data_IF_427649790155
#
_entry.id   IF_427649790155
#
_cell.length_a   1.000
_cell.length_b   1.000
_cell.length_c   1.000
_cell.angle_alpha   90.00
_cell.angle_beta   90.00
_cell.angle_gamma   90.00
#
_symmetry.space_group_name_H-M   'P 1'
#
loop_
_entity.id
_entity.type
_entity.pdbx_description
1 polymer ?
#
# COMPACT_ATOMS: atom_id res chain seq x y z
N UNK A 1 -24.18 -17.72 -73.22
CA UNK A 1 -23.44 -17.04 -73.02
C UNK A 1 -23.32 -16.61 -71.76
N UNK A 2 -22.60 -17.83 -71.25
CA UNK A 2 -22.31 -17.82 -69.19
C UNK A 2 -20.53 -17.90 -68.72
N UNK A 3 -20.64 -17.20 -68.60
CA UNK A 3 -18.74 -17.06 -67.90
C UNK A 3 -18.98 -16.50 -66.58
N UNK A 4 -19.12 -16.26 -65.59
CA UNK A 4 -18.65 -16.81 -63.77
C UNK A 4 -17.92 -15.53 -63.44
N UNK A 5 -19.25 -15.01 -62.31
CA UNK A 5 -18.43 -13.89 -61.13
C UNK A 5 -17.20 -14.65 -60.34
N UNK A 6 -16.34 -14.37 -60.61
CA UNK A 6 -15.40 -14.77 -59.56
C UNK A 6 -15.32 -14.01 -58.33
N UNK A 7 -15.80 -14.52 -57.65
CA UNK A 7 -15.51 -14.05 -55.79
C UNK A 7 -14.30 -14.10 -55.48
N UNK A 8 -13.95 -13.13 -55.34
CA UNK A 8 -12.65 -13.36 -54.57
C UNK A 8 -12.61 -13.42 -52.69
N UNK A 9 -12.63 -14.81 -52.47
CA UNK A 9 -12.04 -14.99 -51.04
C UNK A 9 -11.06 -14.10 -50.32
N UNK A 10 -11.17 -12.84 -49.84
CA UNK A 10 -10.56 -12.02 -48.84
C UNK A 10 -10.16 -13.52 -47.65
N UNK A 11 -9.01 -14.27 -47.42
CA UNK A 11 -8.08 -14.34 -46.43
C UNK A 11 -8.32 -13.61 -45.68
N UNK A 12 -9.05 -13.34 -44.72
CA UNK A 12 -8.73 -11.89 -43.09
C UNK A 12 -7.43 -13.53 -41.93
N UNK A 13 -6.20 -13.16 -42.69
CA UNK A 13 -5.60 -13.52 -41.57
C UNK A 13 -5.69 -12.86 -40.53
N UNK A 14 -6.87 -13.28 -39.38
CA UNK A 14 -7.17 -13.28 -38.09
C UNK A 14 -5.92 -13.15 -37.40
N UNK A 15 -4.69 -12.67 -37.03
CA UNK A 15 -3.77 -12.93 -35.81
C UNK A 15 -3.96 -13.51 -34.86
N UNK A 16 -4.30 -14.35 -34.26
CA UNK A 16 -3.87 -15.23 -32.60
C UNK A 16 -4.31 -13.86 -31.84
N UNK A 17 -5.24 -13.38 -31.28
CA UNK A 17 -5.09 -12.23 -29.86
C UNK A 17 -3.96 -12.64 -29.23
N UNK A 18 -2.69 -11.54 -29.77
CA UNK A 18 -1.35 -11.75 -29.03
C UNK A 18 -1.60 -12.54 -27.97
N UNK A 19 -0.80 -13.75 -27.08
CA UNK A 19 -1.20 -14.05 -25.65
C UNK A 19 -0.43 -12.87 -25.09
N UNK A 20 -1.29 -12.43 -24.21
CA UNK A 20 -1.19 -11.29 -23.36
C UNK A 20 0.30 -11.27 -22.25
N UNK A 21 1.30 -10.43 -22.56
CA UNK A 21 2.89 -10.24 -22.60
C UNK A 21 2.60 -10.07 -21.34
N UNK A 22 3.16 -11.37 -20.31
CA UNK A 22 3.35 -10.98 -18.71
C UNK A 22 4.42 -10.96 -17.96
N UNK A 23 4.62 -9.41 -17.49
CA UNK A 23 6.09 -8.81 -16.77
C UNK A 23 6.23 -9.81 -15.27
N UNK A 24 6.66 -11.11 -15.53
CA UNK A 24 6.93 -11.47 -13.73
C UNK A 24 7.71 -11.29 -13.32
N UNK A 25 8.94 -10.81 -14.05
CA UNK A 25 10.45 -9.70 -13.32
C UNK A 25 9.97 -8.48 -12.59
N UNK A 26 9.05 -8.01 -13.53
CA UNK A 26 8.79 -6.38 -12.48
C UNK A 26 7.94 -6.48 -11.68
N UNK A 27 6.86 -7.66 -11.93
CA UNK A 27 5.82 -7.69 -10.54
C UNK A 27 6.28 -8.46 -9.86
N UNK A 28 7.23 -9.49 -9.51
CA UNK A 28 7.99 -9.50 -8.54
C UNK A 28 8.86 -8.79 -7.83
N UNK A 29 10.10 -8.03 -8.60
CA UNK A 29 10.59 -7.30 -7.82
C UNK A 29 9.91 -6.01 -7.04
N UNK A 30 8.84 -5.34 -7.95
CA UNK A 30 8.14 -4.39 -7.13
C UNK A 30 7.27 -5.05 -6.29
N UNK A 31 6.72 -6.18 -6.07
CA UNK A 31 5.95 -6.83 -5.22
C UNK A 31 7.22 -7.22 -4.05
N UNK A 32 8.55 -7.57 -4.14
CA UNK A 32 8.93 -8.15 -2.97
C UNK A 32 9.93 -6.59 -2.68
N UNK A 33 9.86 -5.53 -3.44
CA UNK A 33 10.51 -4.60 -2.77
C UNK A 33 9.15 -3.77 -1.48
N UNK A 34 8.48 -3.37 -2.05
CA UNK A 34 7.06 -3.33 -1.33
C UNK A 34 6.50 -4.17 -0.10
N UNK A 35 6.77 -5.61 -0.62
CA UNK A 35 6.57 -6.33 0.98
C UNK A 35 7.63 -6.47 1.96
N UNK A 36 8.72 -5.85 1.99
CA UNK A 36 9.82 -6.40 2.65
C UNK A 36 9.95 -4.83 3.31
N UNK A 37 9.14 -3.81 2.37
CA UNK A 37 9.07 -2.65 3.68
C UNK A 37 7.89 -3.10 5.16
N UNK A 38 7.10 -3.95 4.76
CA UNK A 38 6.19 -4.19 6.41
C UNK A 38 6.78 -4.79 7.06
N UNK A 39 7.62 -5.92 6.88
CA UNK A 39 8.57 -6.18 8.18
C UNK A 39 9.69 -5.45 8.60
N UNK A 40 10.45 -4.06 7.44
CA UNK A 40 10.82 -3.75 8.08
C UNK A 40 10.81 -2.12 8.99
N UNK A 41 9.92 -2.09 8.54
CA UNK A 41 9.18 -0.93 9.40
C UNK A 41 8.96 -1.59 10.38
N UNK A 42 7.64 -2.57 10.77
CA UNK A 42 7.62 -3.05 12.09
C UNK A 42 8.66 -3.41 13.28
N UNK A 43 10.10 -3.69 11.86
CA UNK A 43 10.91 -4.26 12.76
C UNK A 43 12.26 -2.71 13.53
N UNK A 44 11.97 -2.17 12.59
CA UNK A 44 12.71 -0.53 13.05
C UNK A 44 12.04 0.09 14.20
N UNK A 45 10.42 -0.17 13.93
CA UNK A 45 9.53 0.57 15.27
C UNK A 45 9.96 -0.10 16.64
N UNK A 46 10.18 -1.30 17.04
CA UNK A 46 10.35 -1.80 18.23
C UNK A 46 11.75 -1.60 18.49
N UNK A 47 12.58 -1.31 17.29
CA UNK A 47 14.52 -1.60 17.68
C UNK A 47 14.17 0.15 18.07
N UNK A 48 13.44 1.30 18.16
CA UNK A 48 13.47 2.16 18.37
C UNK A 48 12.99 2.51 19.56
N UNK A 49 12.13 1.89 20.42
CA UNK A 49 11.16 1.36 21.28
C UNK A 49 12.35 1.22 21.72
N UNK A 50 13.21 0.32 21.67
CA UNK A 50 13.78 -0.61 22.50
C UNK A 50 15.51 0.09 23.01
N UNK A 51 16.06 0.97 21.56
CA UNK A 51 17.13 1.88 21.95
C UNK A 51 17.53 3.66 22.39
N UNK A 52 15.71 3.80 21.92
CA UNK A 52 15.55 5.13 22.38
C UNK A 52 14.77 5.35 24.19
N UNK A 53 15.61 6.67 24.21
CA UNK A 53 14.13 6.97 25.01
C UNK A 53 13.47 7.87 24.82
N UNK A 54 12.25 7.18 25.38
CA UNK A 54 10.92 8.34 25.16
C UNK A 54 10.92 9.84 24.23
N UNK A 55 11.84 10.62 25.28
CA UNK A 55 11.97 11.44 24.46
C UNK A 55 12.66 11.70 23.30
N UNK A 56 13.79 10.82 22.93
CA UNK A 56 14.08 10.99 21.75
C UNK A 56 13.79 10.19 20.54
N UNK A 57 12.78 9.36 20.86
CA UNK A 57 11.88 8.52 20.05
C UNK A 57 10.60 9.54 19.30
N UNK A 58 10.69 10.28 19.94
CA UNK A 58 9.66 11.59 19.51
C UNK A 58 9.62 12.62 18.73
N UNK A 59 10.72 12.90 19.13
CA UNK A 59 11.57 13.81 18.47
C UNK A 59 12.33 13.31 16.72
N UNK A 60 12.33 11.83 17.05
CA UNK A 60 12.88 11.55 15.83
C UNK A 60 11.97 10.65 14.61
N UNK A 61 10.95 10.45 15.23
CA UNK A 61 9.62 10.52 14.52
C UNK A 61 9.02 11.47 13.79
N UNK A 62 9.16 12.61 15.06
CA UNK A 62 8.85 13.89 14.06
C UNK A 62 9.61 14.21 12.57
N UNK A 63 10.95 14.04 13.27
CA UNK A 63 11.47 14.73 11.92
C UNK A 63 11.45 13.24 10.85
N UNK A 64 11.44 12.18 11.09
CA UNK A 64 11.17 10.82 10.06
C UNK A 64 9.76 11.40 9.99
N UNK A 65 8.60 12.27 9.78
CA UNK A 65 7.30 12.12 8.95
C UNK A 65 7.86 14.08 8.66
N UNK A 66 9.07 14.58 8.61
CA UNK A 66 9.15 15.64 7.96
C UNK A 66 10.10 15.32 7.00
N UNK A 67 10.98 14.69 7.01
CA UNK A 67 11.62 13.77 6.28
C UNK A 67 10.80 13.22 4.90
N UNK A 68 9.87 12.50 5.38
CA UNK A 68 8.86 11.86 4.61
C UNK A 68 8.51 12.86 3.99
N UNK A 69 7.41 13.82 4.44
CA UNK A 69 7.09 14.93 3.39
C UNK A 69 7.44 16.09 2.62
N UNK A 70 9.72 16.22 2.83
CA UNK A 70 10.22 16.81 1.97
C UNK A 70 10.56 15.62 0.68
N UNK A 71 10.50 14.54 1.23
CA UNK A 71 10.66 13.30 0.23
C UNK A 71 9.42 13.37 -1.20
N UNK A 72 8.21 13.66 -0.30
CA UNK A 72 7.11 13.66 -1.22
C UNK A 72 7.15 15.01 -2.03
N UNK A 73 7.78 16.34 -1.73
CA UNK A 73 7.63 17.74 -2.62
C UNK A 73 8.61 17.58 -3.87
N UNK A 74 10.11 16.73 -3.21
CA UNK A 74 11.07 16.73 -4.14
C UNK A 74 10.33 15.71 -4.91
N UNK A 75 9.94 15.12 -4.72
CA UNK A 75 9.22 13.74 -5.79
C UNK A 75 8.60 14.24 -6.54
N UNK A 76 7.67 15.38 -6.90
CA UNK A 76 7.07 16.46 -7.48
C UNK A 76 7.92 16.64 -8.68
N UNK A 77 9.09 17.26 -8.31
CA UNK A 77 10.76 17.76 -9.48
C UNK A 77 10.95 16.79 -10.05
N UNK A 78 11.24 15.35 -9.46
CA UNK A 78 11.72 14.23 -9.94
C UNK A 78 11.26 14.06 -11.54
N UNK A 79 12.46 13.66 -11.77
CA UNK A 79 12.18 13.26 -13.67
C UNK A 79 12.04 11.54 -14.27
N UNK A 80 10.60 11.34 -14.30
CA UNK A 80 10.72 10.10 -14.68
C UNK A 80 9.40 9.15 -13.56
N UNK A 81 8.30 8.53 -14.17
CA UNK A 81 7.11 8.20 -13.12
C UNK A 81 7.77 7.14 -12.48
N UNK A 82 8.60 6.03 -12.86
CA UNK A 82 9.46 5.75 -11.54
C UNK A 82 9.67 6.38 -10.35
N UNK A 83 10.61 7.16 -11.08
CA UNK A 83 11.49 7.74 -9.45
C UNK A 83 10.34 8.37 -8.70
N UNK A 84 9.47 9.31 -9.80
CA UNK A 84 8.33 10.11 -8.95
C UNK A 84 7.26 8.87 -7.64
N UNK A 85 7.12 7.70 -7.95
CA UNK A 85 6.47 6.68 -7.40
C UNK A 85 7.38 6.23 -6.16
N UNK A 86 8.65 6.01 -6.56
CA UNK A 86 9.74 5.98 -5.12
C UNK A 86 9.66 6.66 -4.23
N UNK A 87 9.90 8.45 -4.58
CA UNK A 87 9.76 9.13 -3.66
C UNK A 87 8.63 9.40 -2.97
N UNK A 88 7.37 9.30 -3.76
CA UNK A 88 6.38 9.29 -3.02
C UNK A 88 5.94 8.29 -2.50
N UNK A 89 6.29 6.66 -2.67
CA UNK A 89 6.22 5.47 -2.02
C UNK A 89 7.15 5.64 -0.34
N UNK A 90 8.29 5.71 -0.42
CA UNK A 90 8.84 5.78 0.56
C UNK A 90 8.73 7.48 1.32
N UNK A 91 8.38 8.44 0.64
CA UNK A 91 8.06 9.44 1.19
C UNK A 91 6.75 9.65 2.10
N UNK A 92 5.77 8.37 1.68
CA UNK A 92 4.87 8.33 2.39
C UNK A 92 4.75 7.33 3.43
N UNK A 93 5.71 6.45 3.64
CA UNK A 93 6.01 5.63 4.73
C UNK A 93 6.73 6.03 6.10
N UNK A 94 7.34 7.23 5.77
CA UNK A 94 8.06 7.52 6.66
C UNK A 94 7.08 8.53 7.13
N UNK A 95 6.00 9.16 6.51
CA UNK A 95 5.23 10.12 6.79
C UNK A 95 4.21 9.43 7.67
N UNK A 96 3.85 8.71 7.54
CA UNK A 96 2.72 7.34 7.89
C UNK A 96 3.22 7.25 9.32
N UNK A 97 4.97 6.33 9.28
CA UNK A 97 4.82 6.07 10.24
C UNK A 97 5.55 6.81 11.85
N UNK A 98 6.28 8.22 10.89
CA UNK A 98 6.78 9.23 11.86
C UNK A 98 5.48 9.89 12.17
N UNK A 99 4.32 10.37 11.69
CA UNK A 99 3.43 11.45 12.12
C UNK A 99 1.67 10.69 11.83
N UNK A 100 1.96 9.71 11.75
CA UNK A 100 0.54 8.89 12.11
C UNK A 100 1.05 7.72 13.04
N UNK A 101 1.90 7.05 12.84
CA UNK A 101 1.71 6.32 14.22
C UNK A 101 2.42 6.65 15.86
N UNK A 102 3.79 7.02 15.32
CA UNK A 102 4.73 7.46 16.74
C UNK A 102 4.19 8.85 17.14
N UNK A 103 3.34 9.80 16.71
CA UNK A 103 2.71 10.94 16.84
C UNK A 103 1.14 10.43 17.36
N UNK A 104 0.69 10.02 17.12
CA UNK A 104 -0.13 8.91 17.92
C UNK A 104 0.28 8.28 19.38
N UNK A 105 0.84 7.60 18.96
CA UNK A 105 2.21 6.49 20.35
C UNK A 105 2.08 8.35 21.25
N UNK A 106 2.92 9.55 21.21
CA UNK A 106 3.16 10.11 21.56
C UNK A 106 1.92 10.84 22.52
N UNK A 107 0.77 11.06 21.68
CA UNK A 107 -0.29 11.39 22.02
C UNK A 107 -1.23 10.53 23.22
N UNK A 108 -1.15 9.23 22.76
CA UNK A 108 -1.48 8.52 23.64
C UNK A 108 -0.78 7.86 24.93
N UNK A 109 0.33 8.47 25.14
CA UNK A 109 1.52 7.64 26.08
C UNK A 109 1.24 9.40 27.03
N UNK A 110 0.98 10.73 26.67
CA UNK A 110 1.12 11.55 27.22
C UNK A 110 -0.17 12.01 28.25
N UNK A 111 -1.42 11.44 27.65
CA UNK A 111 -2.73 11.36 28.26
C UNK A 111 -2.99 9.78 28.83
N UNK A 112 -1.80 9.42 28.73
CA UNK A 112 -2.30 8.18 29.71
C UNK A 112 -3.28 6.91 29.14
N UNK A 113 -3.75 7.10 27.64
CA UNK A 113 -4.11 5.87 27.41
C UNK A 113 -4.30 4.59 27.87
N UNK A 114 -4.90 3.79 27.84
CA UNK A 114 -4.27 2.05 28.33
C UNK A 114 -4.83 1.50 27.40
N UNK A 115 -3.74 0.34 27.14
CA UNK A 115 -3.83 -0.40 26.14
C UNK A 115 -4.88 -1.48 26.16
N UNK A 116 -5.22 -1.96 25.25
CA UNK A 116 -6.44 -3.17 25.13
C UNK A 116 -5.46 -4.30 25.40
N UNK A 117 -6.07 -5.10 26.56
CA UNK A 117 -5.71 -5.82 27.67
C UNK A 117 -6.69 -7.23 26.96
N UNK A 118 -5.86 -8.55 26.55
CA UNK A 118 -6.66 -9.71 26.71
C UNK A 118 -7.07 -10.04 28.26
N UNK A 119 -8.76 -9.96 27.67
CA UNK A 119 -9.20 -10.08 29.26
C UNK A 119 -9.37 -11.86 30.24
N UNK A 120 -8.54 -12.52 29.22
CA UNK A 120 -8.14 -13.91 29.84
C UNK A 120 -6.31 -13.96 30.01
N UNK A 121 -5.78 -13.41 29.12
CA UNK A 121 -4.37 -13.31 29.14
C UNK A 121 -3.51 -12.27 29.92
N UNK A 122 -4.12 -11.31 29.50
CA UNK A 122 -3.56 -10.14 30.56
C UNK A 122 -2.61 -9.36 29.13
N UNK A 123 -2.44 -10.23 28.23
CA UNK A 123 -1.33 -9.59 27.59
C UNK A 123 -1.59 -8.25 26.27
N UNK A 124 -1.00 -7.61 26.09
CA UNK A 124 -1.43 -6.29 25.30
C UNK A 124 -1.82 -6.90 23.75
N UNK A 125 -3.11 -6.38 23.54
CA UNK A 125 -3.72 -7.03 22.40
C UNK A 125 -3.70 -5.90 21.09
N UNK A 126 -4.45 -4.83 21.96
CA UNK A 126 -3.97 -3.30 20.78
C UNK A 126 -3.51 -2.02 21.69
N UNK A 127 -2.08 -1.99 21.12
CA UNK A 127 -1.51 -1.01 21.71
C UNK A 127 -1.76 0.25 21.41
N UNK A 128 -1.96 1.74 22.54
CA UNK A 128 -2.90 2.58 22.61
C UNK A 128 -2.99 3.64 21.25
N UNK A 129 -1.61 3.82 20.59
CA UNK A 129 -1.75 4.46 19.23
C UNK A 129 -2.76 3.80 18.57
N UNK A 130 -3.48 2.70 18.22
CA UNK A 130 -4.15 2.17 17.27
C UNK A 130 -5.82 2.29 17.64
N UNK A 131 -5.68 2.35 19.37
CA UNK A 131 -7.27 2.91 19.65
C UNK A 131 -7.29 4.52 19.60
N UNK A 132 -6.66 5.31 19.31
CA UNK A 132 -6.84 6.61 18.76
C UNK A 132 -7.66 6.72 17.30
N UNK A 133 -6.94 5.70 16.60
CA UNK A 133 -7.05 5.36 15.15
C UNK A 133 -8.54 5.41 13.90
N UNK A 134 -9.63 4.45 14.90
CA UNK A 134 -10.92 4.86 14.72
C UNK A 134 -11.61 6.02 15.13
N UNK A 135 -10.80 6.85 15.64
CA UNK A 135 -11.74 8.13 16.10
C UNK A 135 -11.28 8.75 14.70
N UNK A 136 -10.40 8.63 13.89
CA UNK A 136 -9.94 9.50 12.58
C UNK A 136 -11.28 9.09 11.46
N UNK A 137 -12.14 8.07 11.61
CA UNK A 137 -13.09 7.82 10.77
C UNK A 137 -13.52 9.34 10.24
N UNK A 138 -14.29 10.03 10.86
CA UNK A 138 -14.58 10.73 10.39
C UNK A 138 -13.99 11.73 9.03
N UNK A 139 -12.77 12.30 9.73
CA UNK A 139 -11.65 12.99 8.64
C UNK A 139 -11.29 11.91 7.01
N UNK A 140 -11.19 10.77 7.33
CA UNK A 140 -11.38 9.55 6.31
C UNK A 140 -12.42 9.71 5.03
N UNK A 141 -13.92 9.65 5.97
CA UNK A 141 -15.14 10.17 5.39
C UNK A 141 -15.51 10.91 4.48
N UNK A 142 -14.62 12.51 4.89
CA UNK A 142 -14.22 13.57 4.33
C UNK A 142 -13.74 13.77 3.02
N UNK A 143 -12.39 12.98 3.33
CA UNK A 143 -11.30 12.70 2.28
C UNK A 143 -11.87 11.90 1.53
N UNK A 144 -12.31 10.30 1.56
CA UNK A 144 -13.19 9.82 0.92
C UNK A 144 -14.47 10.06 -0.54
N UNK A 145 -15.47 10.88 0.12
CA UNK A 145 -16.11 11.62 -0.45
C UNK A 145 -15.25 12.58 -1.41
N UNK A 146 -14.12 13.40 -1.49
CA UNK A 146 -13.35 14.23 -2.27
C UNK A 146 -12.99 13.32 -2.97
N UNK A 147 -12.47 12.35 -3.06
CA UNK A 147 -11.49 10.83 -3.91
C UNK A 147 -13.32 10.38 -4.86
N UNK A 148 -14.13 10.13 -4.28
CA UNK A 148 -15.30 9.17 -4.52
C UNK A 148 -15.94 10.65 -6.14
N UNK A 149 -16.09 11.39 -5.48
CA UNK A 149 -16.97 12.70 -6.02
C UNK A 149 -16.08 13.57 -6.96
N UNK A 150 -15.07 14.26 -6.86
CA UNK A 150 -14.45 15.05 -7.52
C UNK A 150 -13.38 14.72 -8.51
N UNK A 151 -12.34 13.51 -8.21
CA UNK A 151 -11.41 13.29 -8.64
C UNK A 151 -11.39 11.73 -10.21
N UNK A 152 -10.79 11.83 -10.88
CA UNK A 152 -10.98 10.65 -11.88
C UNK A 152 -9.46 10.21 -10.99
N UNK A 153 -9.74 8.88 -10.14
CA UNK A 153 -8.64 8.14 -9.71
C UNK A 153 -7.40 6.62 -10.55
N UNK A 154 -6.94 6.45 -10.31
CA UNK A 154 -5.70 5.33 -10.68
C UNK A 154 -6.24 4.07 -10.03
N UNK A 155 -6.32 4.35 -8.83
CA UNK A 155 -7.02 3.40 -7.64
C UNK A 155 -8.05 2.56 -8.41
N UNK A 156 -8.58 1.24 -8.49
CA UNK A 156 -9.48 0.44 -8.76
C UNK A 156 -10.57 0.19 -8.12
N UNK A 157 -10.07 0.41 -6.69
CA UNK A 157 -11.02 -0.16 -5.85
C UNK A 157 -12.26 1.50 -5.96
N UNK A 158 -11.46 3.10 -5.66
CA UNK A 158 -12.73 3.66 -5.67
C UNK A 158 -13.30 3.58 -7.54
N UNK A 159 -12.49 3.86 -7.92
CA UNK A 159 -13.36 3.13 -9.51
C UNK A 159 -14.59 2.45 -9.88
N UNK A 160 -14.02 1.48 -9.28
CA UNK A 160 -15.58 0.44 -8.79
C UNK A 160 -16.33 1.25 -8.19
N UNK A 161 -16.24 1.52 -6.80
CA UNK A 161 -17.27 2.61 -6.13
C UNK A 161 -18.18 3.57 -7.30
N UNK A 162 -17.35 4.21 -7.82
CA UNK A 162 -18.00 5.44 -8.62
C UNK A 162 -18.78 4.95 -10.10
N UNK A 163 -18.27 3.69 -10.25
CA UNK A 163 -19.30 2.87 -10.98
C UNK A 163 -20.62 2.87 -10.60
N UNK A 164 -20.50 1.82 -9.20
CA UNK A 164 -21.47 1.39 -8.81
C UNK A 164 -22.14 2.55 -8.55
N UNK A 165 -21.61 4.01 -7.80
CA UNK A 165 -22.66 4.71 -7.41
C UNK A 165 -23.34 5.86 -8.41
N UNK A 166 -22.35 6.16 -9.35
CA UNK A 166 -22.53 7.21 -10.65
C UNK A 166 -23.00 6.51 -12.02
N UNK A 167 -22.91 5.75 -12.06
CA UNK A 167 -23.54 4.26 -13.47
C UNK A 167 -22.63 5.24 -14.63
N UNK A 168 -23.39 5.93 -15.35
CA UNK A 168 -23.69 6.07 -16.77
C UNK A 168 -22.99 8.05 -16.67
N UNK A 169 -23.22 8.75 -15.61
CA UNK A 169 -22.56 10.01 -15.18
C UNK A 169 -21.20 9.59 -14.48
N UNK A 170 -20.69 8.80 -14.63
CA UNK A 170 -19.16 8.84 -13.79
C UNK A 170 -18.25 10.22 -14.55
N UNK A 171 -18.07 10.20 -16.00
CA UNK A 171 -17.53 11.15 -16.80
C UNK A 171 -17.65 12.94 -16.46
N UNK A 172 -19.45 12.72 -15.73
CA UNK A 172 -19.29 14.14 -15.76
C UNK A 172 -19.40 14.73 -14.27
N UNK A 173 -19.34 13.83 -13.13
CA UNK A 173 -19.07 13.97 -11.82
C UNK A 173 -17.48 14.08 -11.83
N UNK A 174 -17.04 12.86 -12.06
CA UNK A 174 -15.62 12.73 -12.14
C UNK A 174 -14.58 13.10 -13.00
N UNK A 175 -14.51 14.40 -13.90
CA UNK A 175 -14.17 14.43 -14.76
C UNK A 175 -12.46 14.79 -14.94
N UNK A 176 -11.93 14.93 -14.39
CA UNK A 176 -10.77 15.85 -14.49
C UNK A 176 -9.70 14.81 -12.98
N UNK A 177 -8.94 14.40 -13.09
CA UNK A 177 -8.06 14.34 -12.58
C UNK A 177 -7.26 15.21 -11.48
N UNK A 178 -7.29 14.67 -9.84
CA UNK A 178 -6.79 15.89 -9.26
C UNK A 178 -5.57 16.81 -9.48
N UNK A 179 -4.51 15.84 -9.90
CA UNK A 179 -3.00 16.60 -10.12
C UNK A 179 -2.09 15.68 -10.92
N UNK A 180 -1.77 15.91 -12.08
CA UNK A 180 -0.57 15.44 -13.01
C UNK A 180 0.80 14.63 -12.03
N UNK A 181 1.15 15.02 -10.70
CA UNK A 181 2.34 14.32 -9.83
C UNK A 181 1.89 13.35 -9.41
N UNK A 182 2.84 12.23 -10.16
CA UNK A 182 2.60 10.82 -9.75
C UNK A 182 3.33 10.52 -8.10
N UNK A 183 3.91 11.55 -7.78
CA UNK A 183 4.60 11.60 -6.57
C UNK A 183 3.33 11.71 -5.13
N UNK A 184 2.75 12.70 -5.61
CA UNK A 184 1.66 13.41 -4.57
C UNK A 184 0.57 12.19 -4.83
N UNK A 185 -0.08 11.64 -6.38
CA UNK A 185 -0.71 10.62 -6.36
C UNK A 185 -0.30 9.10 -5.64
N UNK A 186 1.02 8.45 -5.54
CA UNK A 186 1.26 7.79 -5.02
C UNK A 186 1.22 7.70 -3.82
N UNK A 187 2.17 8.81 -3.00
CA UNK A 187 2.20 9.13 -1.54
C UNK A 187 0.30 9.08 -0.99
N UNK A 188 -0.81 10.20 -1.82
CA UNK A 188 -1.98 10.23 -1.50
C UNK A 188 -2.58 8.46 -0.80
N UNK A 189 -2.45 8.17 -2.58
CA UNK A 189 -3.44 6.23 -2.71
C UNK A 189 -2.40 5.64 -1.60
N UNK A 190 -0.79 5.58 -1.56
CA UNK A 190 -0.67 4.69 -0.13
C UNK A 190 -1.29 5.68 1.36
N UNK A 191 -1.40 6.89 1.75
CA UNK A 191 -2.35 7.17 2.51
C UNK A 191 -3.47 6.59 2.89
N UNK A 192 -4.44 6.68 1.96
CA UNK A 192 -5.67 6.70 1.71
C UNK A 192 -6.03 4.49 2.08
N UNK A 193 -4.97 3.77 0.84
CA UNK A 193 -4.93 3.01 1.75
C UNK A 193 -4.75 2.41 2.59
N UNK A 194 -3.42 2.79 3.67
CA UNK A 194 -3.04 2.36 4.92
C UNK A 194 -4.63 2.38 5.67
N UNK A 195 -4.91 3.94 5.66
CA UNK A 195 -6.07 4.07 6.36
C UNK A 195 -7.61 3.37 6.37
N UNK A 196 -7.29 3.31 5.26
CA UNK A 196 -8.74 2.20 5.27
C UNK A 196 -8.50 0.92 5.45
N UNK A 197 -7.28 0.21 6.04
CA UNK A 197 -6.99 -1.19 5.95
C UNK A 197 -7.33 -1.14 7.61
N UNK A 198 -6.49 -0.14 8.07
CA UNK A 198 -6.23 0.07 9.28
C UNK A 198 -7.98 0.30 10.11
N UNK A 199 -8.53 1.24 9.92
CA UNK A 199 -9.71 1.45 10.25
C UNK A 199 -10.78 -0.19 9.93
N UNK A 200 -10.91 -0.80 8.79
CA UNK A 200 -10.99 -1.96 8.63
C UNK A 200 -10.85 -2.63 10.19
N UNK A 201 -9.63 -3.04 10.01
CA UNK A 201 -8.86 -4.15 10.80
C UNK A 201 -9.32 -3.56 12.15
N UNK A 202 -9.32 -1.89 12.64
CA UNK A 202 -9.34 -1.74 14.42
C UNK A 202 -11.12 -2.02 14.17
N UNK A 203 -12.16 -1.55 13.05
CA UNK A 203 -13.19 -2.09 13.58
C UNK A 203 -13.83 -3.65 13.49
N UNK A 204 -12.95 -4.71 12.90
CA UNK A 204 -13.03 -6.05 13.32
C UNK A 204 -12.55 -6.34 14.16
N UNK A 205 -11.74 -5.72 14.90
CA UNK A 205 -10.98 -6.11 16.41
C UNK A 205 -11.56 -5.52 17.21
N UNK A 206 -12.91 -4.89 17.26
CA UNK A 206 -13.43 -4.20 18.42
C UNK A 206 -14.66 -4.81 18.92
N UNK A 207 -14.15 -5.16 20.22
CA UNK A 207 -15.39 -6.46 20.40
C UNK A 207 -16.86 -5.97 20.90
N UNK A 208 -17.37 -4.92 20.57
CA UNK A 208 -18.26 -4.41 20.32
C UNK A 208 -18.91 -3.98 18.95
N UNK A 209 -18.20 -3.58 17.90
CA UNK A 209 -18.64 -4.24 16.34
C UNK A 209 -19.03 -5.67 16.29
N UNK A 210 -17.24 -6.16 16.45
CA UNK A 210 -17.46 -7.62 15.92
C UNK A 210 -16.44 -8.52 16.38
N UNK A 211 -15.46 -7.99 17.00
CA UNK A 211 -14.77 -9.19 17.76
C UNK A 211 -13.70 -10.19 17.30
N UNK A 212 -12.48 -9.78 17.52
CA UNK A 212 -11.53 -11.03 17.40
C UNK A 212 -11.86 -12.07 16.73
N UNK A 213 -12.25 -12.80 17.29
CA UNK A 213 -12.39 -14.21 16.92
C UNK A 213 -13.91 -14.28 16.17
N UNK A 214 -14.82 -13.49 15.44
CA UNK A 214 -15.88 -13.69 15.17
C UNK A 214 -15.83 -13.85 13.56
N UNK A 215 -16.80 -14.91 12.87
CA UNK A 215 -16.45 -15.17 11.60
C UNK A 215 -16.01 -14.34 10.35
N UNK A 216 -16.95 -13.09 10.82
CA UNK A 216 -16.74 -11.99 9.88
C UNK A 216 -15.50 -11.92 9.49
N UNK A 217 -14.71 -11.16 10.99
CA UNK A 217 -13.06 -11.24 10.87
C UNK A 217 -12.21 -11.95 10.27
N UNK A 218 -12.07 -13.11 10.23
CA UNK A 218 -11.79 -13.95 9.40
C UNK A 218 -12.16 -14.44 7.91
N UNK A 219 -13.55 -14.33 7.74
CA UNK A 219 -14.17 -14.03 5.95
C UNK A 219 -13.60 -12.68 5.36
N UNK A 220 -12.82 -11.32 6.39
CA UNK A 220 -12.65 -10.09 5.67
C UNK A 220 -10.82 -10.97 5.28
N UNK A 221 -10.12 -11.53 6.31
CA UNK A 221 -8.93 -11.97 6.08
C UNK A 221 -9.00 -13.11 4.83
N UNK A 222 -9.68 -13.87 4.48
CA UNK A 222 -9.72 -14.58 3.00
C UNK A 222 -10.25 -13.75 2.26
N UNK A 223 -10.93 -13.27 2.20
CA UNK A 223 -11.36 -11.86 1.11
C UNK A 223 -9.93 -11.50 0.77
N UNK A 224 -9.53 -10.34 1.61
CA UNK A 224 -8.58 -10.02 1.72
C UNK A 224 -7.60 -11.24 0.49
N UNK A 225 -7.15 -12.03 1.36
CA UNK A 225 -6.36 -12.74 0.63
C UNK A 225 -6.14 -13.61 -0.41
N UNK A 226 -7.57 -13.81 -1.01
CA UNK A 226 -7.94 -13.85 -2.49
C UNK A 226 -7.90 -13.04 -3.58
N UNK A 227 -8.22 -11.81 -2.51
CA UNK A 227 -8.13 -10.59 -3.40
C UNK A 227 -6.84 -9.86 -3.84
N UNK A 228 -6.05 -10.10 -3.19
CA UNK A 228 -4.61 -9.83 -3.39
C UNK A 228 -3.95 -10.78 -4.53
N UNK A 229 -4.01 -12.31 -4.41
CA UNK A 229 -4.05 -13.08 -5.85
C UNK A 229 -4.57 -12.29 -7.01
N UNK A 230 -5.98 -11.86 -7.02
CA UNK A 230 -6.83 -10.90 -8.20
C UNK A 230 -5.54 -9.88 -8.74
N UNK A 231 -5.49 -8.94 -7.61
CA UNK A 231 -4.40 -7.66 -7.98
C UNK A 231 -3.34 -8.29 -8.41
N UNK A 232 -2.30 -9.23 -8.09
CA UNK A 232 -1.36 -9.56 -8.52
C UNK A 232 -1.12 -9.96 -9.74
N UNK A 233 -2.63 -10.35 -10.08
CA UNK A 233 -2.62 -11.25 -11.55
C UNK A 233 -2.81 -10.18 -12.16
N UNK A 234 -3.31 -9.36 -11.82
CA UNK A 234 -2.97 -7.56 -12.79
C UNK A 234 -1.89 -7.10 -12.54
N UNK A 235 -1.25 -7.24 -11.82
CA UNK A 235 0.02 -6.90 -12.08
C UNK A 235 1.22 -7.13 -12.65
N UNK A 236 1.03 -8.38 -12.98
CA UNK A 236 1.57 -9.33 -14.02
C UNK A 236 1.91 -9.01 -15.53
N UNK A 237 0.71 -8.12 -15.49
CA UNK A 237 0.16 -7.29 -17.52
C UNK A 237 0.51 -6.04 -17.54
N UNK A 238 1.54 -5.07 -16.32
CA UNK A 238 1.64 -3.90 -16.23
C UNK A 238 3.48 -3.63 -17.07
N UNK A 239 3.39 -2.87 -18.03
CA UNK A 239 4.70 -2.88 -18.47
C UNK A 239 5.44 -1.97 -18.04
N UNK A 240 4.75 -0.94 -17.34
CA UNK A 240 5.75 0.57 -16.66
C UNK A 240 5.93 0.01 -15.41
N UNK A 241 7.38 0.24 -15.24
CA UNK A 241 7.65 0.18 -13.39
C UNK A 241 6.64 1.15 -12.59
N UNK A 242 6.67 2.71 -12.45
CA UNK A 242 6.09 3.04 -11.66
C UNK A 242 4.95 2.42 -11.84
N UNK A 243 4.19 2.22 -12.79
CA UNK A 243 2.48 1.79 -12.59
C UNK A 243 2.39 0.23 -11.84
N UNK A 244 3.68 -0.32 -11.96
CA UNK A 244 3.88 -1.91 -11.37
C UNK A 244 4.07 -1.87 -9.89
N UNK A 245 4.62 -0.54 -9.48
CA UNK A 245 5.00 -0.44 -7.90
C UNK A 245 3.73 -0.11 -7.79
N UNK A 246 2.89 0.69 -8.21
CA UNK A 246 1.80 1.25 -7.08
C UNK A 246 0.72 0.60 -7.12
N UNK A 247 0.43 -0.48 -8.01
CA UNK A 247 -0.07 -1.96 -8.08
C UNK A 247 0.55 -2.47 -7.03
N UNK A 248 1.86 -3.12 -7.14
CA UNK A 248 2.45 -3.74 -5.59
C UNK A 248 1.83 -3.35 -4.38
N UNK A 249 1.72 -1.75 -4.15
CA UNK A 249 1.33 -0.98 -2.83
C UNK A 249 -0.20 -2.00 -2.11
N UNK A 250 -0.86 -1.35 -3.43
CA UNK A 250 -1.85 -1.93 -3.47
C UNK A 250 -2.13 -3.78 -2.84
N UNK A 251 -1.53 -4.93 -3.65
CA UNK A 251 -1.34 -6.06 -3.08
C UNK A 251 -0.73 -6.28 -2.24
N UNK A 252 0.34 -5.73 -1.78
CA UNK A 252 1.32 -6.05 -0.25
C UNK A 252 0.47 -5.18 1.04
N UNK A 253 -0.19 -4.30 0.83
CA UNK A 253 -1.18 -3.50 1.88
C UNK A 253 -2.38 -4.56 2.10
N UNK A 254 -3.24 -5.41 0.92
CA UNK A 254 -4.42 -5.96 0.92
C UNK A 254 -3.65 -7.46 0.91
N UNK A 255 -2.42 -7.96 1.59
CA UNK A 255 -1.74 -9.43 1.42
C UNK A 255 -1.99 -9.35 2.81
N UNK A 256 -1.11 -8.21 3.30
CA UNK A 256 -1.05 -7.99 5.00
C UNK A 256 -1.54 -8.24 5.75
N UNK A 257 -3.11 -7.68 5.36
CA UNK A 257 -4.53 -7.77 6.09
C UNK A 257 -4.46 -9.31 6.94
N UNK A 258 -4.66 -10.52 6.08
CA UNK A 258 -4.84 -11.88 6.72
C UNK A 258 -3.76 -12.08 7.52
N UNK A 259 -1.90 -11.26 7.31
CA UNK A 259 -1.25 -11.99 7.93
C UNK A 259 -1.10 -11.02 9.44
N UNK A 260 -2.18 -10.36 9.20
CA UNK A 260 -2.24 -9.37 10.65
C UNK A 260 -3.29 -10.04 11.91
N UNK A 261 -3.95 -10.63 11.01
CA UNK A 261 -5.30 -10.93 11.47
C UNK A 261 -4.94 -12.66 11.95
N UNK A 262 -4.00 -13.57 11.58
CA UNK A 262 -3.39 -14.43 11.85
C UNK A 262 -2.70 -14.27 13.16
N UNK A 263 -1.13 -13.33 13.17
CA UNK A 263 -0.99 -12.92 13.99
C UNK A 263 -1.40 -12.41 15.15
N UNK A 264 -2.21 -11.62 14.86
CA UNK A 264 -3.00 -11.59 16.54
C UNK A 264 -4.22 -12.94 17.15
N UNK A 265 -4.06 -13.66 16.36
CA UNK A 265 -5.17 -15.10 16.74
C UNK A 265 -4.09 -15.98 16.67
N UNK A 266 -2.32 -15.38 17.07
CA UNK A 266 -0.98 -16.07 17.48
C UNK A 266 -0.94 -17.67 16.55
N UNK A 267 -1.48 -17.51 15.62
CA UNK A 267 -1.20 -18.38 14.49
C UNK A 267 -0.15 -18.59 14.08
N UNK A 268 0.95 -17.66 13.78
CA UNK A 268 1.51 -17.21 12.87
C UNK A 268 2.92 -16.87 13.90
N UNK A 269 4.36 -17.09 13.86
CA UNK A 269 5.38 -16.46 14.95
C UNK A 269 5.74 -15.62 13.89
N UNK A 270 5.61 -14.27 14.22
CA UNK A 270 5.77 -13.11 13.35
C UNK A 270 7.18 -13.08 13.40
N UNK A 271 8.38 -13.11 12.34
CA UNK A 271 9.86 -13.09 12.37
C UNK A 271 10.25 -11.28 12.80
N UNK A 272 8.73 -10.48 12.77
CA UNK A 272 9.65 -9.09 13.10
C UNK A 272 8.90 -8.78 14.03
N UNK A 273 7.95 -9.45 14.91
CA UNK A 273 7.99 -9.11 16.16
C UNK A 273 8.99 -9.58 17.13
N UNK A 274 10.02 -9.78 17.33
CA UNK A 274 11.03 -10.35 17.59
C UNK A 274 12.36 -10.24 16.58
N UNK A 275 12.92 -8.78 16.38
CA UNK A 275 13.62 -8.69 15.33
C UNK A 275 15.27 -9.00 16.14
N UNK A 276 15.14 -8.89 17.45
CA UNK A 276 16.57 -9.40 18.23
C UNK A 276 16.41 -10.42 17.81
N UNK A 277 15.95 -11.34 18.28
CA UNK A 277 16.25 -13.06 18.00
C UNK A 277 16.21 -13.40 16.87
N UNK A 278 15.57 -12.51 15.49
CA UNK A 278 15.68 -13.36 14.20
C UNK A 278 16.97 -12.04 13.41
N UNK A 279 17.98 -12.12 14.43
CA UNK A 279 18.93 -10.79 13.63
C UNK A 279 19.23 -11.58 12.20
N UNK A 280 19.45 -12.38 11.73
CA UNK A 280 20.18 -13.11 10.37
C UNK A 280 18.74 -12.79 9.54
N UNK A 281 17.91 -12.89 9.82
CA UNK A 281 16.61 -12.90 8.68
C UNK A 281 16.73 -11.50 8.36
N UNK A 282 16.33 -10.21 9.50
CA UNK A 282 16.21 -9.22 9.38
C UNK A 282 16.98 -8.48 8.42
N UNK A 283 18.27 -8.97 8.37
CA UNK A 283 19.43 -8.61 7.67
C UNK A 283 19.27 -9.05 6.50
N UNK A 284 19.24 -10.09 6.60
CA UNK A 284 19.15 -10.37 4.73
C UNK A 284 17.72 -9.69 4.46
N UNK A 285 16.71 -9.85 5.09
CA UNK A 285 15.88 -8.78 4.10
C UNK A 285 16.29 -7.49 3.91
N UNK A 286 16.54 -6.84 5.16
CA UNK A 286 17.32 -5.28 4.55
C UNK A 286 18.28 -5.37 3.34
N UNK A 287 19.22 -6.14 3.55
CA UNK A 287 20.50 -6.46 2.20
C UNK A 287 19.40 -6.70 1.19
N UNK A 288 18.53 -7.21 0.86
CA UNK A 288 17.66 -8.06 -0.43
C UNK A 288 16.71 -6.53 -1.08
N UNK A 289 16.19 -5.87 0.24
CA UNK A 289 15.40 -4.55 0.28
C UNK A 289 16.43 -3.38 -0.25
N UNK A 290 17.62 -3.47 0.01
CA UNK A 290 18.45 -2.27 -0.34
C UNK A 290 19.11 -2.34 -1.72
N UNK A 291 19.31 -3.67 -1.96
CA UNK A 291 19.87 -3.74 -3.85
C UNK A 291 18.60 -3.70 -4.69
N UNK A 292 17.03 -4.32 -3.96
CA UNK A 292 16.46 -4.14 -4.93
C UNK A 292 15.79 -2.54 -5.22
N UNK A 293 15.88 -1.12 -4.12
CA UNK A 293 15.62 -0.34 -4.19
C UNK A 293 16.71 0.48 -4.74
N UNK A 294 17.92 0.03 -4.70
CA UNK A 294 18.88 0.58 -5.54
C UNK A 294 18.93 0.46 -7.16
N UNK A 295 18.61 -1.30 -7.31
CA UNK A 295 17.95 -1.42 -8.55
C UNK A 295 16.90 -0.88 -9.58
N UNK A 296 15.76 -0.68 -8.56
CA UNK A 296 14.76 0.05 -9.32
C UNK A 296 15.24 1.36 -9.30
N UNK A 297 15.45 2.24 -8.71
CA UNK A 297 16.17 3.41 -8.91
C UNK A 297 17.26 3.88 -10.00
N UNK A 298 18.20 2.69 -10.26
CA UNK A 298 18.65 2.96 -11.52
C UNK A 298 17.86 2.62 -12.60
N UNK A 299 17.44 1.72 -12.93
CA UNK A 299 16.08 1.02 -13.99
C UNK A 299 15.18 2.04 -13.86
N UNK A 300 14.99 3.27 -13.19
CA UNK A 300 14.23 4.37 -12.87
C UNK A 300 15.37 5.74 -13.67
N UNK A 301 16.65 5.84 -13.79
CA UNK A 301 17.53 6.58 -14.14
C UNK A 301 17.98 6.39 -15.48
N UNK A 302 18.23 5.07 -16.01
CA UNK A 302 18.44 4.13 -17.22
C UNK A 302 17.39 4.91 -18.67
N UNK A 303 16.11 4.46 -18.52
CA UNK A 303 14.97 5.21 -19.22
C UNK A 303 15.25 6.93 -19.55
N UNK A 304 16.27 7.94 -18.87
CA UNK A 304 16.77 9.28 -19.48
C UNK A 304 17.70 8.94 -20.62
N UNK A 305 18.90 7.97 -20.41
CA UNK A 305 19.64 7.90 -21.71
C UNK A 305 19.18 7.36 -22.80
N UNK A 306 18.26 6.50 -23.09
CA UNK A 306 17.63 6.31 -23.89
C UNK A 306 16.54 7.39 -24.96
N UNK A 307 15.81 8.16 -23.94
CA UNK A 307 15.41 8.77 -24.98
C UNK A 307 16.31 10.81 -25.30
N UNK A 308 17.23 10.41 -24.91
CA UNK A 308 18.06 11.28 -25.09
C UNK A 308 19.17 11.16 -25.92
N UNK A 309 18.80 10.34 -26.81
CA UNK A 309 19.79 9.89 -28.40
C UNK A 309 18.71 10.19 -29.59
#
# INVERSE_FOLDING_TARGET
MEKTNVTTTETTNVTPPAAKRRYWWKAIASFLMVLFTMPLGHGLMIIMEHLMSETVLHYSAFVMGAVGMAMVIVGVFAKGDTRQTLWGFFGGLLFWTGWVEFLFMYFANRFGTQPELDPVTGEIVTRPEYLILPASFGFWMMIMVMYLFSTKNGCNFINWWQRLLFRGKKNDIAARPMTRHTSIVTFMELMMLLWTSYLLLMFCYDDVFLGENHPVTLLVGVGCFIGSFFIFAKQLRLSAWGANIRMAIATVIVFWTPIEILGRMDLLSEIWVDPMGHKTEMIIILAAFLVLAVYLWYMGAKKKNAVSQ
#
